data_IF_328605047987
#
_entry.id   IF_328605047987
#
_cell.length_a   1.000
_cell.length_b   1.000
_cell.length_c   1.000
_cell.angle_alpha   90.00
_cell.angle_beta   90.00
_cell.angle_gamma   90.00
#
_symmetry.space_group_name_H-M   'P 1'
#
loop_
_entity.id
_entity.type
_entity.pdbx_description
1 polymer ?
#
# COMPACT_ATOMS: atom_id res chain seq x y z
N UNK A 1 -16.27 -9.56 -5.88
CA UNK A 1 -14.87 -10.70 -5.54
C UNK A 1 -14.02 -10.23 -4.29
N UNK A 2 -14.28 -9.72 -3.08
CA UNK A 2 -12.81 -10.24 -2.34
C UNK A 2 -13.29 -10.27 -1.21
N UNK A 3 -12.77 -11.60 -1.04
CA UNK A 3 -12.99 -12.94 0.19
C UNK A 3 -12.81 -12.22 1.38
N UNK A 4 -13.19 -11.51 2.23
CA UNK A 4 -12.60 -11.19 4.14
C UNK A 4 -12.65 -12.16 4.75
N UNK A 5 -11.36 -12.89 4.58
CA UNK A 5 -11.33 -14.18 5.08
C UNK A 5 -10.03 -14.42 5.75
N UNK A 6 -9.57 -13.67 6.27
CA UNK A 6 -8.04 -13.91 6.44
C UNK A 6 -7.89 -13.57 8.21
N UNK A 7 -7.47 -14.18 9.35
CA UNK A 7 -7.45 -13.95 10.84
C UNK A 7 -8.58 -13.52 11.46
N UNK A 8 -9.32 -14.42 11.41
CA UNK A 8 -10.37 -15.02 13.03
C UNK A 8 -8.93 -15.12 13.95
N UNK A 9 -8.62 -13.81 14.90
CA UNK A 9 -8.46 -13.91 15.98
C UNK A 9 -8.54 -14.86 16.57
N UNK A 10 -7.44 -15.42 16.67
CA UNK A 10 -7.50 -17.26 17.45
C UNK A 10 -6.29 -16.87 18.42
N UNK A 11 -6.40 -15.34 19.21
CA UNK A 11 -5.76 -15.07 20.36
C UNK A 11 -6.09 -15.36 21.68
N UNK A 12 -7.42 -15.37 22.10
CA UNK A 12 -8.26 -15.63 23.06
C UNK A 12 -9.66 -16.99 23.32
N UNK A 13 -8.85 -18.08 23.01
CA UNK A 13 -10.11 -18.95 24.08
C UNK A 13 -9.35 -19.34 25.68
N UNK A 14 -9.96 -19.09 26.31
CA UNK A 14 -9.47 -19.89 27.45
C UNK A 14 -9.47 -21.32 27.50
N UNK A 15 -7.99 -22.03 27.82
CA UNK A 15 -8.04 -23.08 28.19
C UNK A 15 -8.82 -23.84 29.49
N UNK A 16 -9.92 -24.05 29.39
CA UNK A 16 -10.55 -24.62 30.63
C UNK A 16 -10.04 -25.54 31.21
N UNK A 17 -9.31 -25.09 32.58
CA UNK A 17 -9.53 -26.23 33.60
C UNK A 17 -10.39 -27.12 33.85
N UNK A 18 -9.83 -28.70 33.51
CA UNK A 18 -10.68 -29.55 34.26
C UNK A 18 -11.56 -30.61 33.22
N UNK A 19 -11.06 -31.32 32.73
CA UNK A 19 -11.73 -31.90 31.34
C UNK A 19 -11.03 -33.44 31.81
N UNK A 20 -10.89 -34.55 31.71
CA UNK A 20 -10.55 -35.66 31.72
C UNK A 20 -10.79 -36.45 30.86
N UNK A 21 -9.56 -36.20 28.96
CA UNK A 21 -9.59 -36.90 28.14
C UNK A 21 -9.58 -36.21 26.76
N UNK A 22 -8.62 -36.56 26.18
CA UNK A 22 -8.21 -36.14 24.91
C UNK A 22 -7.40 -34.63 24.86
N UNK A 23 -6.07 -35.11 24.66
CA UNK A 23 -5.37 -33.63 24.26
C UNK A 23 -5.30 -33.45 22.69
N UNK A 24 -6.48 -32.71 22.39
CA UNK A 24 -6.41 -32.45 20.63
C UNK A 24 -5.59 -31.56 20.67
N UNK A 25 -4.54 -31.97 20.00
CA UNK A 25 -3.23 -31.39 19.20
C UNK A 25 -3.73 -31.25 18.25
N UNK A 26 -4.25 -30.35 17.03
CA UNK A 26 -4.00 -29.84 15.61
C UNK A 26 -2.99 -30.66 14.79
N UNK A 27 -3.09 -30.85 13.70
CA UNK A 27 -2.37 -31.48 12.62
C UNK A 27 -0.54 -30.87 12.64
N UNK A 28 -1.00 -29.48 12.90
CA UNK A 28 -0.15 -28.69 12.61
C UNK A 28 0.89 -28.03 14.03
N UNK A 29 0.12 -28.62 14.96
CA UNK A 29 0.75 -28.72 15.97
C UNK A 29 1.97 -30.02 16.70
N UNK A 30 1.18 -31.24 15.64
CA UNK A 30 1.84 -32.40 15.74
C UNK A 30 2.80 -32.22 14.93
N UNK A 31 2.73 -32.05 13.67
CA UNK A 31 4.12 -31.42 12.61
C UNK A 31 5.01 -31.01 13.02
N UNK A 32 5.11 -29.75 13.95
CA UNK A 32 5.98 -28.88 14.75
C UNK A 32 6.34 -29.82 15.85
N UNK A 33 5.65 -30.73 16.53
CA UNK A 33 6.01 -31.55 17.76
C UNK A 33 7.49 -32.53 17.19
N UNK A 34 6.98 -32.89 16.21
CA UNK A 34 8.08 -34.31 15.33
C UNK A 34 9.21 -33.38 14.16
N UNK A 35 8.98 -32.29 13.64
CA UNK A 35 10.45 -31.49 13.75
C UNK A 35 11.40 -31.19 15.02
N UNK A 36 10.51 -31.21 16.14
CA UNK A 36 11.47 -30.94 17.26
C UNK A 36 12.22 -31.88 17.97
N UNK A 37 11.84 -33.21 17.34
CA UNK A 37 12.62 -34.41 18.47
C UNK A 37 11.71 -34.92 19.40
N UNK A 38 10.44 -34.46 20.44
CA UNK A 38 9.94 -34.81 21.07
C UNK A 38 8.73 -36.15 20.79
N UNK A 39 8.74 -37.39 21.54
CA UNK A 39 7.60 -37.93 21.09
C UNK A 39 6.33 -37.53 21.68
N UNK A 40 5.31 -37.72 20.73
CA UNK A 40 4.19 -37.27 21.15
C UNK A 40 3.36 -38.59 22.30
N UNK A 41 2.99 -37.28 23.80
CA UNK A 41 2.75 -38.51 24.67
C UNK A 41 1.38 -38.68 24.41
N UNK A 42 0.60 -39.92 24.36
CA UNK A 42 0.02 -40.67 23.78
C UNK A 42 -1.14 -40.89 24.21
N UNK A 43 -0.70 -41.57 25.81
CA UNK A 43 -1.52 -42.05 27.05
C UNK A 43 -1.88 -41.52 28.81
N UNK A 44 -2.94 -41.18 29.10
CA UNK A 44 -2.69 -40.85 30.36
C UNK A 44 -2.26 -41.81 31.45
N UNK A 45 -2.39 -41.43 32.67
CA UNK A 45 -2.20 -39.63 33.09
C UNK A 45 -0.90 -39.36 32.72
N UNK A 46 -0.51 -38.02 32.53
CA UNK A 46 0.34 -37.60 32.37
C UNK A 46 0.86 -36.78 33.34
N UNK A 47 2.52 -37.33 33.93
CA UNK A 47 3.22 -36.84 35.41
C UNK A 47 3.03 -35.33 35.76
N UNK A 48 3.12 -34.58 36.26
CA UNK A 48 3.84 -33.39 36.07
C UNK A 48 4.61 -32.43 35.77
N UNK A 49 5.39 -33.78 35.33
CA UNK A 49 6.54 -32.92 34.48
C UNK A 49 6.41 -32.80 32.81
N UNK A 50 5.84 -33.86 32.15
CA UNK A 50 5.02 -33.70 31.19
C UNK A 50 3.88 -32.57 30.53
N UNK A 51 3.19 -32.23 31.74
CA UNK A 51 2.32 -31.10 31.57
C UNK A 51 3.11 -30.09 31.69
N UNK A 52 4.25 -29.61 32.33
CA UNK A 52 5.31 -28.37 32.09
C UNK A 52 5.85 -28.12 31.32
N UNK A 53 6.30 -29.14 30.43
CA UNK A 53 6.78 -29.63 29.06
C UNK A 53 6.53 -29.13 27.98
N UNK A 54 4.64 -30.21 28.18
CA UNK A 54 3.80 -29.42 26.86
C UNK A 54 3.31 -27.98 27.10
N UNK A 55 3.28 -27.00 28.20
CA UNK A 55 3.33 -25.69 28.51
C UNK A 55 4.29 -24.76 27.98
N UNK A 56 5.88 -25.32 27.94
CA UNK A 56 6.25 -24.82 27.37
C UNK A 56 6.18 -25.15 25.59
N UNK A 57 6.21 -25.84 25.00
CA UNK A 57 5.76 -26.44 23.81
C UNK A 57 4.94 -25.20 23.14
N UNK A 58 3.92 -25.23 23.56
CA UNK A 58 2.54 -24.13 23.12
C UNK A 58 3.12 -23.16 23.45
N UNK A 59 3.57 -22.83 24.42
CA UNK A 59 4.49 -21.34 24.17
C UNK A 59 5.82 -21.00 23.47
N UNK A 60 6.11 -22.17 23.08
CA UNK A 60 6.81 -22.01 22.03
C UNK A 60 6.59 -21.91 20.58
N UNK A 61 4.99 -22.30 20.21
CA UNK A 61 4.48 -22.10 19.24
C UNK A 61 4.19 -21.25 19.08
N UNK A 62 3.11 -20.87 19.74
CA UNK A 62 2.48 -19.66 19.83
C UNK A 62 4.05 -17.96 19.56
N UNK A 63 4.58 -18.33 20.48
CA UNK A 63 5.57 -17.36 20.19
C UNK A 63 6.19 -17.19 18.10
N UNK A 64 6.69 -18.76 17.67
CA UNK A 64 7.00 -19.03 16.36
C UNK A 64 6.03 -18.28 15.51
N UNK A 65 4.58 -18.55 15.60
CA UNK A 65 3.61 -17.69 15.16
C UNK A 65 3.46 -16.40 14.97
N UNK A 66 3.61 -16.07 16.14
CA UNK A 66 3.29 -14.58 16.14
C UNK A 66 4.91 -13.94 15.40
N UNK A 67 6.12 -14.22 16.04
CA UNK A 67 7.11 -13.50 15.59
C UNK A 67 7.11 -13.85 14.02
N UNK A 68 6.59 -14.47 13.46
CA UNK A 68 6.29 -14.77 11.49
C UNK A 68 5.16 -13.60 11.06
N UNK A 69 4.37 -13.96 12.38
CA UNK A 69 3.36 -12.70 11.80
C UNK A 69 3.34 -11.35 11.83
N UNK A 70 4.78 -10.91 12.56
CA UNK A 70 4.88 -9.61 12.97
C UNK A 70 5.70 -9.18 11.90
N UNK A 71 6.30 -10.04 11.11
CA UNK A 71 7.72 -9.71 10.20
C UNK A 71 7.04 -9.98 8.71
N UNK A 72 6.00 -10.64 8.86
CA UNK A 72 5.29 -10.33 7.30
C UNK A 72 4.29 -9.22 7.13
N UNK A 73 3.45 -9.04 8.39
CA UNK A 73 3.63 -7.89 8.65
C UNK A 73 4.15 -6.06 8.30
N UNK A 74 5.28 -6.56 8.74
CA UNK A 74 6.44 -5.23 8.56
C UNK A 74 6.88 -5.27 6.99
N UNK A 75 6.98 -6.28 6.52
CA UNK A 75 7.23 -6.61 5.03
C UNK A 75 6.13 -6.15 3.94
N UNK A 76 5.30 -6.61 4.62
CA UNK A 76 3.54 -5.78 3.77
C UNK A 76 3.05 -4.61 3.76
N UNK A 77 3.75 -4.26 4.73
CA UNK A 77 4.02 -2.31 4.74
C UNK A 77 4.88 -1.90 4.47
N UNK A 78 6.19 -2.41 4.35
CA UNK A 78 6.96 -1.95 3.44
C UNK A 78 6.88 -2.20 2.31
N UNK A 79 6.68 -3.06 1.27
CA UNK A 79 5.99 -3.25 0.34
C UNK A 79 5.10 -2.37 -0.18
N UNK A 80 3.99 -2.02 0.74
CA UNK A 80 2.89 -1.17 0.43
C UNK A 80 3.97 0.60 0.30
N UNK A 81 4.65 0.39 0.65
CA UNK A 81 5.26 2.11 0.73
C UNK A 81 5.75 1.95 -0.35
N UNK A 82 6.63 1.26 -0.22
CA UNK A 82 7.60 1.12 -2.09
C UNK A 82 7.08 1.69 -3.04
N UNK A 83 5.55 0.46 -3.35
CA UNK A 83 4.62 1.30 -4.52
C UNK A 83 4.05 2.20 -4.36
N UNK A 84 3.68 3.17 -2.83
CA UNK A 84 3.25 4.52 -3.15
C UNK A 84 4.27 5.44 -3.88
N UNK A 85 5.39 5.24 -3.13
CA UNK A 85 6.49 5.81 -3.51
C UNK A 85 6.63 6.07 -5.48
N UNK A 86 6.61 4.58 -5.63
CA UNK A 86 6.16 4.36 -7.81
C UNK A 86 5.36 5.00 -8.07
N UNK A 87 4.20 4.69 -7.49
CA UNK A 87 3.01 5.93 -7.76
C UNK A 87 2.97 7.02 -7.97
N UNK A 88 3.61 7.69 -6.95
CA UNK A 88 3.70 8.91 -6.49
C UNK A 88 4.77 9.46 -7.55
N UNK A 89 5.55 8.87 -7.88
CA UNK A 89 6.64 8.92 -8.55
C UNK A 89 6.44 9.31 -10.42
N UNK A 90 5.76 8.65 -10.74
CA UNK A 90 5.01 7.81 -11.91
C UNK A 90 3.74 9.44 -12.23
N UNK A 91 3.30 9.31 -11.27
CA UNK A 91 2.23 10.65 -11.17
C UNK A 91 3.06 11.81 -11.25
N UNK A 92 3.92 12.15 -10.52
CA UNK A 92 4.80 13.35 -10.85
C UNK A 92 5.40 13.61 -12.22
N UNK A 93 6.03 12.47 -12.66
CA UNK A 93 6.22 12.32 -14.00
C UNK A 93 5.50 13.14 -15.02
N UNK A 94 3.86 12.41 -15.29
CA UNK A 94 3.21 12.27 -15.61
C UNK A 94 2.35 14.45 -15.55
N UNK A 95 2.47 14.68 -14.42
CA UNK A 95 2.44 15.93 -14.23
C UNK A 95 3.33 17.22 -14.66
N UNK A 96 4.48 16.84 -14.77
CA UNK A 96 5.39 17.49 -15.06
C UNK A 96 5.53 17.36 -16.43
N UNK A 97 5.30 16.07 -17.65
CA UNK A 97 5.06 16.67 -18.79
C UNK A 97 3.25 17.27 -19.41
N UNK A 98 3.09 17.58 -18.20
CA UNK A 98 1.53 18.08 -18.94
C UNK A 98 2.16 19.88 -18.83
N UNK A 99 2.51 19.35 -17.45
CA UNK A 99 3.18 21.42 -17.18
C UNK A 99 3.81 21.70 -18.69
N UNK A 100 4.98 20.97 -19.40
CA UNK A 100 5.91 20.95 -20.05
C UNK A 100 4.84 21.30 -21.47
N UNK A 101 4.04 20.85 -21.64
CA UNK A 101 3.05 20.25 -22.81
C UNK A 101 2.03 21.97 -22.93
N UNK A 102 1.59 22.29 -21.56
CA UNK A 102 0.95 23.14 -21.52
C UNK A 102 1.64 24.82 -21.69
N UNK A 103 3.00 24.11 -21.29
CA UNK A 103 3.92 25.73 -20.66
C UNK A 103 4.21 25.99 -22.76
N UNK A 104 3.86 24.96 -22.89
CA UNK A 104 4.97 25.40 -24.88
C UNK A 104 3.30 25.61 -25.53
N UNK A 105 2.70 25.19 -25.27
CA UNK A 105 0.89 25.86 -25.56
C UNK A 105 1.11 27.32 -25.88
N UNK A 106 1.24 27.61 -24.22
CA UNK A 106 0.74 28.85 -24.03
C UNK A 106 1.97 30.15 -24.34
N UNK A 107 3.13 29.46 -24.52
CA UNK A 107 4.43 30.37 -25.41
C UNK A 107 4.18 30.24 -26.58
N UNK A 108 3.42 29.56 -27.30
CA UNK A 108 2.84 29.23 -28.41
C UNK A 108 1.97 30.15 -28.69
N UNK A 109 0.79 30.15 -28.15
CA UNK A 109 -0.67 31.17 -28.17
C UNK A 109 -0.45 32.57 -27.98
N UNK A 110 0.65 32.87 -26.80
CA UNK A 110 1.44 34.14 -26.61
C UNK A 110 2.18 34.90 -27.60
N UNK A 111 2.91 34.18 -28.55
CA UNK A 111 3.55 34.80 -29.34
C UNK A 111 2.44 35.10 -30.78
N UNK A 112 2.01 34.05 -30.86
CA UNK A 112 0.69 34.55 -32.28
C UNK A 112 0.05 35.41 -31.75
N UNK A 113 -0.97 35.94 -30.50
CA UNK A 113 -1.31 36.94 -29.63
C UNK A 113 -0.60 37.85 -29.83
N UNK A 114 0.55 38.20 -29.94
CA UNK A 114 1.96 39.44 -30.34
C UNK A 114 1.76 40.23 -31.59
N UNK A 115 1.98 38.70 -32.26
CA UNK A 115 1.64 39.22 -34.06
C UNK A 115 0.78 39.96 -34.56
N UNK A 116 -0.29 38.96 -33.86
CA UNK A 116 -1.46 39.77 -34.41
C UNK A 116 -1.99 41.12 -33.70
N UNK A 117 -1.20 41.83 -32.46
CA UNK A 117 -1.85 42.96 -32.17
C UNK A 117 -0.80 43.53 -32.49
N UNK A 118 0.80 43.35 -33.37
CA UNK A 118 1.13 44.25 -33.66
C UNK A 118 0.52 44.25 -35.22
N UNK A 119 0.14 43.82 -35.85
CA UNK A 119 -1.00 43.53 -37.10
C UNK A 119 -1.87 44.67 -37.34
N UNK A 120 -2.70 44.53 -36.02
CA UNK A 120 -4.01 45.15 -35.53
C UNK A 120 -3.37 46.50 -35.66
N UNK A 121 -2.32 47.23 -34.99
CA UNK A 121 -1.26 48.35 -34.71
C UNK A 121 -1.05 49.01 -35.53
N UNK A 122 -0.30 47.99 -37.21
CA UNK A 122 -0.32 48.39 -38.04
C UNK A 122 -1.36 49.18 -38.89
N UNK A 123 -2.79 48.17 -39.42
CA UNK A 123 -3.45 48.74 -39.43
C UNK A 123 -3.92 50.20 -38.88
N UNK A 124 -4.10 49.82 -38.26
CA UNK A 124 -4.75 51.63 -37.23
C UNK A 124 -3.74 52.64 -37.65
N UNK A 125 -2.41 52.44 -37.80
CA UNK A 125 -1.82 53.65 -37.98
C UNK A 125 -1.73 53.88 -39.88
N UNK A 126 -2.28 52.68 -40.64
CA UNK A 126 -2.58 53.20 -42.01
C UNK A 126 -3.89 53.39 -42.19
N UNK A 127 -5.12 53.19 -41.29
CA UNK A 127 -6.34 53.99 -41.25
C UNK A 127 -6.28 55.25 -41.20
N UNK A 128 -5.67 55.58 -39.64
CA UNK A 128 -5.21 57.16 -39.65
C UNK A 128 -4.31 57.87 -40.75
N UNK A 129 -3.80 57.51 -41.49
CA UNK A 129 -3.08 58.17 -42.22
C UNK A 129 -4.00 58.34 -43.60
N UNK A 130 -4.90 57.33 -44.57
CA UNK A 130 -5.60 57.11 -45.23
C UNK A 130 -7.06 58.10 -45.40
N UNK A 131 -7.60 58.95 -43.98
CA UNK A 131 -8.68 59.69 -44.01
C UNK A 131 -8.15 60.86 -44.02
N UNK A 132 -7.64 61.75 -45.02
CA UNK A 132 -7.56 63.23 -44.72
C UNK A 132 -8.72 63.36 -44.57
N UNK A 133 -9.45 64.13 -43.66
CA UNK A 133 -10.26 64.78 -42.91
C UNK A 133 -10.71 65.45 -44.50
N UNK A 134 -11.32 65.32 -44.75
CA UNK A 134 -13.18 65.67 -45.96
C UNK A 134 -13.03 67.07 -44.89
N UNK A 135 -12.69 68.26 -44.76
CA UNK A 135 -13.27 69.29 -44.41
C UNK A 135 -14.73 69.88 -45.41
N UNK A 136 -15.55 69.40 -44.98
CA UNK A 136 -16.93 69.93 -45.04
C UNK A 136 -17.67 70.94 -44.61
N UNK A 137 -17.70 72.42 -45.48
CA UNK A 137 -18.34 73.49 -45.29
C UNK A 137 -19.41 73.22 -44.00
#
# INVERSE_FOLDING_TARGET
>A
MSSKSHLRLFCCLPVQKGATGVLQLTEEEKRTLVSEGYPVPTKLPLTKAEEKSLKKIRRKIKNKISAQESRRKKKEYVDQLERRVDDLAEENRRYRRRLDSLASANARLSTELRALQDTVAKQEKHVSRATPLATIL
#
